data_IF_663051735215
#
_entry.id   IF_663051735215
#
_cell.length_a   1.000
_cell.length_b   1.000
_cell.length_c   1.000
_cell.angle_alpha   90.00
_cell.angle_beta   90.00
_cell.angle_gamma   90.00
#
_symmetry.space_group_name_H-M   'P 1'
#
loop_
_entity.id
_entity.type
_entity.pdbx_description
1 polymer ?
#
# COMPACT_ATOMS: atom_id res chain seq x y z
N UNK A 1 2.81 -12.09 38.66
CA UNK A 1 3.59 -13.71 37.92
C UNK A 1 4.85 -13.17 37.30
N UNK A 2 5.86 -13.49 37.32
CA UNK A 2 6.71 -13.02 36.44
C UNK A 2 6.77 -13.81 34.72
N UNK A 3 6.94 -12.97 34.09
CA UNK A 3 7.05 -13.15 32.97
C UNK A 3 8.15 -14.23 32.58
N UNK A 4 8.27 -15.42 31.49
CA UNK A 4 8.93 -16.61 31.45
C UNK A 4 10.29 -15.89 30.59
N UNK A 5 11.33 -16.39 31.02
CA UNK A 5 12.62 -16.10 29.89
C UNK A 5 12.57 -16.44 28.77
N UNK A 6 12.01 -15.30 28.03
CA UNK A 6 12.38 -15.02 26.51
C UNK A 6 13.34 -16.27 25.93
N UNK A 7 13.01 -16.99 25.20
CA UNK A 7 14.20 -18.68 24.93
C UNK A 7 15.02 -17.73 23.97
N UNK A 8 16.24 -17.89 24.32
CA UNK A 8 17.43 -17.72 23.65
C UNK A 8 17.46 -17.81 22.30
N UNK A 9 16.86 -16.47 21.64
CA UNK A 9 17.11 -16.29 20.26
C UNK A 9 18.50 -16.42 19.60
N UNK A 10 18.81 -17.41 19.42
CA UNK A 10 19.98 -18.01 18.55
C UNK A 10 20.46 -16.50 17.97
N UNK A 11 21.97 -16.13 18.16
CA UNK A 11 22.24 -14.70 17.82
C UNK A 11 23.36 -15.41 16.98
N UNK A 12 23.24 -15.37 15.64
CA UNK A 12 24.08 -15.64 14.38
C UNK A 12 24.93 -14.38 14.92
N UNK A 13 26.46 -15.64 14.82
CA UNK A 13 27.89 -14.99 15.15
C UNK A 13 28.04 -13.80 13.35
N UNK A 14 27.42 -14.31 12.63
CA UNK A 14 27.77 -13.56 11.18
C UNK A 14 26.57 -12.10 11.07
N UNK A 15 25.90 -11.91 12.15
CA UNK A 15 25.13 -10.82 11.47
C UNK A 15 25.56 -9.48 11.36
N UNK A 16 26.76 -8.92 12.26
CA UNK A 16 27.46 -7.98 11.81
C UNK A 16 28.09 -8.05 10.64
N UNK A 17 28.35 -8.76 9.63
CA UNK A 17 29.28 -8.68 8.87
C UNK A 17 28.16 -9.20 7.74
N UNK A 18 26.70 -9.57 8.04
CA UNK A 18 25.67 -9.70 7.02
C UNK A 18 25.11 -8.49 7.09
N UNK A 19 25.03 -7.59 7.63
CA UNK A 19 24.54 -6.03 7.77
C UNK A 19 24.21 -5.39 6.83
N UNK A 20 25.06 -5.60 6.20
CA UNK A 20 25.55 -4.37 5.11
C UNK A 20 24.17 -5.24 3.80
N UNK A 21 23.75 -6.29 3.85
CA UNK A 21 23.14 -6.70 3.05
C UNK A 21 21.77 -6.19 3.44
N UNK A 22 21.27 -6.03 4.82
CA UNK A 22 19.82 -5.58 4.96
C UNK A 22 19.95 -4.04 4.93
N UNK A 23 20.20 -3.38 4.02
CA UNK A 23 20.31 -1.86 3.81
C UNK A 23 18.83 -1.57 3.24
N UNK A 24 18.18 -0.65 4.17
CA UNK A 24 16.92 -0.06 3.84
C UNK A 24 16.33 0.02 2.29
N UNK A 25 17.58 0.12 1.72
CA UNK A 25 17.20 0.52 0.11
C UNK A 25 16.78 -0.61 -0.59
N UNK A 26 16.95 -1.73 -0.14
CA UNK A 26 17.05 -3.49 -0.81
C UNK A 26 16.05 -4.21 0.47
N UNK A 27 15.05 -3.25 0.99
CA UNK A 27 14.12 -3.59 1.69
C UNK A 27 12.98 -3.95 1.05
N UNK A 28 12.30 -4.96 0.89
CA UNK A 28 10.67 -5.59 0.41
C UNK A 28 10.17 -3.73 0.13
N UNK A 29 9.77 -3.21 1.10
CA UNK A 29 8.69 -2.14 1.19
C UNK A 29 9.45 -1.28 -0.07
N UNK A 30 10.86 -0.80 0.28
CA UNK A 30 11.04 0.07 -1.12
C UNK A 30 11.20 -0.55 -2.23
N UNK A 31 11.11 -1.99 -2.84
CA UNK A 31 11.09 -2.48 -3.99
C UNK A 31 9.26 -2.47 -4.29
N UNK A 32 8.38 -2.93 -3.34
CA UNK A 32 7.44 -2.60 -3.82
C UNK A 32 6.87 -1.24 -3.85
N UNK A 33 7.51 0.17 -3.19
CA UNK A 33 6.91 1.27 -3.23
C UNK A 33 7.09 1.58 -5.01
N UNK A 34 7.85 1.24 -5.61
CA UNK A 34 8.63 2.12 -6.96
C UNK A 34 7.82 1.22 -8.14
N UNK A 35 7.37 -0.07 -7.94
CA UNK A 35 6.75 -0.97 -8.66
C UNK A 35 5.52 -0.29 -9.58
N UNK A 36 5.02 0.71 -8.84
CA UNK A 36 3.53 1.66 -9.66
C UNK A 36 4.30 3.09 -9.55
N UNK A 37 4.87 3.33 -10.54
CA UNK A 37 5.07 4.90 -10.55
C UNK A 37 3.42 5.38 -10.89
N UNK A 38 2.92 6.61 -10.01
CA UNK A 38 1.74 6.74 -10.49
C UNK A 38 0.39 6.08 -10.21
N UNK A 39 0.63 4.95 -9.58
CA UNK A 39 -0.77 4.06 -8.65
C UNK A 39 -1.75 4.94 -7.90
N UNK A 40 -1.08 6.08 -7.15
CA UNK A 40 -2.02 6.95 -6.20
C UNK A 40 -3.00 8.05 -7.25
N UNK A 41 -1.59 8.37 -8.25
CA UNK A 41 -2.93 9.34 -9.11
C UNK A 41 -3.91 8.28 -10.12
N UNK A 42 -3.72 7.81 -10.50
CA UNK A 42 -4.31 6.47 -11.16
C UNK A 42 -5.40 6.38 -10.35
N UNK A 43 -5.39 5.74 -9.13
CA UNK A 43 -6.43 5.49 -8.43
C UNK A 43 -7.20 6.81 -8.11
N UNK A 44 -6.88 8.46 -7.79
CA UNK A 44 -7.45 9.63 -7.84
C UNK A 44 -8.42 9.64 -8.97
N UNK A 45 -7.72 10.11 -10.40
CA UNK A 45 -8.58 10.02 -11.85
C UNK A 45 -9.37 9.07 -11.70
N UNK A 46 -9.58 7.78 -11.54
CA UNK A 46 -10.53 6.81 -11.73
C UNK A 46 -11.82 6.87 -11.11
N UNK A 47 -11.00 7.41 -9.95
CA UNK A 47 -12.42 7.18 -8.89
C UNK A 47 -12.77 8.74 -9.39
N UNK A 48 -12.53 9.78 -9.28
CA UNK A 48 -12.64 11.11 -9.84
C UNK A 48 -14.24 10.96 -10.61
N UNK A 49 -13.82 10.01 -12.21
CA UNK A 49 -14.41 9.64 -13.23
C UNK A 49 -15.83 8.99 -13.09
N UNK A 50 -15.61 7.53 -11.84
CA UNK A 50 -16.46 6.89 -11.73
C UNK A 50 -17.37 7.73 -10.53
N UNK A 51 -17.17 8.68 -10.06
CA UNK A 51 -18.63 9.78 -9.29
C UNK A 51 -18.96 10.42 -10.33
N UNK A 52 -18.37 11.09 -11.19
CA UNK A 52 -19.10 12.30 -12.22
C UNK A 52 -20.02 10.95 -12.78
N UNK A 53 -19.51 9.79 -13.54
CA UNK A 53 -20.06 9.47 -14.48
C UNK A 53 -21.66 8.69 -13.62
N UNK A 54 -21.62 7.40 -12.47
CA UNK A 54 -22.19 7.00 -11.50
C UNK A 54 -23.66 7.80 -10.79
N UNK A 55 -22.61 9.13 -10.23
CA UNK A 55 -23.47 9.68 -9.45
C UNK A 55 -24.05 10.66 -9.95
N UNK A 56 -23.18 11.62 -11.19
CA UNK A 56 -23.77 13.10 -11.47
C UNK A 56 -24.70 12.90 -12.90
N UNK A 57 -24.19 11.80 -13.60
CA UNK A 57 -24.67 11.88 -14.97
C UNK A 57 -25.79 10.47 -14.89
N UNK A 58 -25.93 9.41 -14.20
CA UNK A 58 -26.74 8.85 -13.71
C UNK A 58 -28.01 9.27 -13.11
N UNK A 59 -27.76 10.12 -12.05
CA UNK A 59 -28.97 11.03 -11.34
C UNK A 59 -29.51 12.03 -12.07
N UNK A 60 -28.94 12.63 -13.30
CA UNK A 60 -29.32 13.47 -13.87
C UNK A 60 -30.11 12.64 -15.13
N UNK A 61 -30.36 11.48 -15.81
CA UNK A 61 -30.63 10.76 -16.47
C UNK A 61 -31.64 10.19 -16.47
N UNK A 62 -32.33 10.07 -15.01
CA UNK A 62 -33.51 9.78 -14.20
C UNK A 62 -34.06 10.69 -13.79
N UNK A 63 -33.90 11.92 -13.67
CA UNK A 63 -34.66 13.03 -13.63
C UNK A 63 -35.24 13.77 -14.96
N UNK A 64 -34.69 13.13 -15.94
CA UNK A 64 -35.10 13.63 -17.58
C UNK A 64 -36.43 12.59 -17.51
N UNK A 65 -36.00 11.72 -17.69
CA UNK A 65 -37.09 10.08 -17.72
C UNK A 65 -38.30 10.38 -17.56
N UNK A 66 -39.09 11.36 -16.20
CA UNK A 66 -39.81 11.81 -16.04
C UNK A 66 -40.51 13.01 -15.82
N UNK A 67 -39.75 13.52 -16.98
CA UNK A 67 -40.67 14.52 -17.68
C UNK A 67 -41.19 14.26 -19.43
#
# INVERSE_FOLDING_TARGET
>A
MANPPSPRLFRDPWAKREAWRKHPVFSNRAMFSSMFPGFGVAVVAFTTYVVIDNIFWKGQEEHKSHH
#
